data_IF_488492607488
#
_entry.id   IF_488492607488
#
_cell.length_a   1.000
_cell.length_b   1.000
_cell.length_c   1.000
_cell.angle_alpha   90.00
_cell.angle_beta   90.00
_cell.angle_gamma   90.00
#
_symmetry.space_group_name_H-M   'P 1'
#
loop_
_entity.id
_entity.type
_entity.pdbx_description
1 polymer ?
#
# COMPACT_ATOMS: atom_id res chain seq x y z
N UNK A 1 -3.95 68.67 40.83
CA UNK A 1 -2.73 67.80 40.28
C UNK A 1 -2.77 66.56 40.22
N UNK A 2 -3.94 65.62 40.22
CA UNK A 2 -3.78 64.78 39.24
C UNK A 2 -2.33 63.58 38.65
N UNK A 3 -1.55 63.03 39.01
CA UNK A 3 -2.01 61.87 37.92
C UNK A 3 -1.68 60.21 38.99
N UNK A 4 -2.26 59.20 38.45
CA UNK A 4 -2.14 57.78 39.45
C UNK A 4 -1.62 56.56 38.02
N UNK A 5 -0.24 56.13 38.32
CA UNK A 5 -0.02 55.49 37.35
C UNK A 5 -0.98 54.19 37.32
N UNK A 6 -1.07 53.66 35.87
CA UNK A 6 -2.04 52.32 35.69
C UNK A 6 -1.49 51.01 35.86
N UNK A 7 -2.40 50.39 35.93
CA UNK A 7 -2.57 49.08 35.95
C UNK A 7 -2.68 48.60 34.71
N UNK A 8 -1.45 47.91 34.23
CA UNK A 8 -1.68 47.41 33.29
C UNK A 8 -1.72 45.98 33.23
N UNK A 9 -2.95 45.47 32.92
CA UNK A 9 -3.88 44.79 32.36
C UNK A 9 -3.45 43.80 31.43
N UNK A 10 -2.67 42.84 31.69
CA UNK A 10 -2.05 41.74 30.79
C UNK A 10 -3.05 40.80 30.30
N UNK A 11 -3.68 41.26 29.11
CA UNK A 11 -4.88 40.14 28.52
C UNK A 11 -4.29 39.02 28.52
N UNK A 12 -3.96 37.92 28.90
CA UNK A 12 -3.35 36.57 28.30
C UNK A 12 -4.56 36.13 27.10
N UNK A 13 -3.89 36.21 25.81
CA UNK A 13 -4.71 35.96 25.02
C UNK A 13 -4.42 34.49 24.62
N UNK A 14 -5.12 33.53 25.26
CA UNK A 14 -5.41 31.87 25.01
C UNK A 14 -5.97 31.92 23.06
N UNK A 15 -4.80 31.82 22.79
CA UNK A 15 -4.95 30.85 20.79
C UNK A 15 -4.94 29.87 21.41
N UNK A 16 -6.28 29.64 21.25
CA UNK A 16 -6.74 28.33 21.27
C UNK A 16 -6.67 27.76 19.38
N UNK A 17 -4.83 27.22 19.56
CA UNK A 17 -4.90 26.98 17.82
C UNK A 17 -5.61 25.26 18.33
N UNK A 18 -6.89 25.76 17.39
CA UNK A 18 -7.78 24.49 16.76
C UNK A 18 -7.13 23.94 15.83
N UNK A 19 -6.19 23.19 15.47
CA UNK A 19 -5.67 22.35 14.94
C UNK A 19 -7.03 21.37 14.23
N UNK A 20 -7.44 22.31 12.82
CA UNK A 20 -8.24 21.21 12.62
C UNK A 20 -7.68 19.82 11.81
N UNK A 21 -6.91 19.15 12.32
CA UNK A 21 -6.60 17.88 11.43
C UNK A 21 -7.65 18.00 10.47
N UNK A 22 -7.14 18.30 9.08
CA UNK A 22 -7.83 17.95 7.88
C UNK A 22 -7.76 16.34 8.23
N UNK A 23 -9.32 15.87 8.40
CA UNK A 23 -9.96 14.64 8.62
C UNK A 23 -9.76 13.93 7.02
N UNK A 24 -8.66 13.35 7.01
CA UNK A 24 -8.64 12.32 6.13
C UNK A 24 -10.45 11.71 5.63
N UNK A 25 -10.99 11.82 5.43
CA UNK A 25 -12.43 11.60 5.07
C UNK A 25 -12.22 10.28 5.34
N UNK A 26 -13.80 10.06 6.10
CA UNK A 26 -13.61 8.67 6.68
C UNK A 26 -14.40 7.95 5.44
N UNK A 27 -13.55 7.19 4.93
CA UNK A 27 -14.11 6.84 3.70
C UNK A 27 -14.92 5.46 4.48
N UNK A 28 -16.43 5.95 4.46
CA UNK A 28 -17.19 4.50 4.58
C UNK A 28 -17.00 3.45 4.68
N UNK A 29 -16.55 2.25 5.15
CA UNK A 29 -16.09 1.05 4.66
C UNK A 29 -16.96 0.40 3.05
N UNK A 30 -16.52 1.20 1.95
CA UNK A 30 -16.93 0.71 1.30
C UNK A 30 -17.00 -1.09 0.95
N UNK A 31 -18.06 -1.03 0.27
CA UNK A 31 -18.58 -2.65 0.16
C UNK A 31 -17.61 -3.34 -1.27
N UNK A 32 -16.61 -3.32 -0.80
CA UNK A 32 -15.87 -3.63 -2.29
C UNK A 32 -15.82 -5.40 -2.56
N UNK A 33 -15.70 -6.15 -3.78
CA UNK A 33 -16.00 -7.33 -3.99
C UNK A 33 -17.22 -7.82 -3.71
N UNK A 34 -18.52 -7.06 -3.87
CA UNK A 34 -19.91 -7.27 -3.34
C UNK A 34 -20.26 -8.28 -4.23
N UNK A 35 -19.93 -9.13 -5.38
CA UNK A 35 -20.41 -10.24 -6.41
C UNK A 35 -19.31 -11.30 -5.85
N UNK A 36 -17.58 -11.07 -5.15
CA UNK A 36 -16.95 -11.75 -5.00
C UNK A 36 -17.30 -12.87 -4.10
N UNK A 37 -16.40 -14.16 -3.88
CA UNK A 37 -16.46 -15.26 -3.20
C UNK A 37 -16.26 -15.09 -2.10
N UNK A 38 -17.29 -15.22 -1.25
CA UNK A 38 -16.96 -15.30 0.42
C UNK A 38 -15.90 -16.36 0.99
N UNK A 39 -14.98 -15.84 1.59
CA UNK A 39 -14.27 -17.13 2.35
C UNK A 39 -13.83 -17.10 3.68
N UNK A 40 -14.09 -18.30 4.64
CA UNK A 40 -14.07 -18.64 5.83
C UNK A 40 -12.24 -18.60 5.97
N UNK A 41 -11.75 -17.46 6.94
CA UNK A 41 -10.28 -17.71 7.39
C UNK A 41 -10.53 -18.07 8.80
N UNK A 42 -9.09 -18.08 9.50
CA UNK A 42 -8.30 -18.09 10.62
C UNK A 42 -7.23 -17.38 10.46
N UNK A 43 -7.09 -16.70 11.72
CA UNK A 43 -6.38 -16.21 12.11
C UNK A 43 -5.31 -16.82 13.20
N UNK A 44 -3.56 -16.67 13.29
CA UNK A 44 -3.22 -16.77 14.21
C UNK A 44 -2.28 -15.74 14.89
N UNK A 45 -1.97 -14.71 15.69
CA UNK A 45 -1.04 -13.57 15.89
C UNK A 45 -0.36 -14.32 15.78
N UNK A 46 1.02 -12.66 15.93
CA UNK A 46 2.63 -12.84 15.52
C UNK A 46 2.38 -11.79 16.14
N UNK A 47 2.92 -12.14 17.68
CA UNK A 47 3.04 -11.56 18.61
C UNK A 47 4.70 -10.87 18.94
N UNK A 48 5.44 -11.34 18.21
CA UNK A 48 7.33 -11.43 18.41
C UNK A 48 7.34 -11.22 16.77
N UNK A 49 8.27 -10.07 16.23
CA UNK A 49 8.71 -10.02 15.07
C UNK A 49 10.10 -10.10 15.24
N UNK A 50 10.89 -10.35 16.12
CA UNK A 50 11.88 -10.99 16.01
C UNK A 50 11.87 -12.26 16.49
N UNK A 51 12.45 -13.32 16.02
CA UNK A 51 12.00 -15.21 17.22
C UNK A 51 12.95 -14.53 18.43
N UNK A 52 12.39 -15.02 19.19
CA UNK A 52 13.46 -15.31 20.40
C UNK A 52 14.06 -14.07 21.16
N UNK A 53 12.87 -12.55 20.86
CA UNK A 53 12.93 -10.95 20.98
C UNK A 53 11.88 -10.33 21.30
N UNK A 54 11.22 -9.60 22.64
CA UNK A 54 10.47 -9.32 22.86
C UNK A 54 10.12 -7.48 22.01
N UNK A 55 11.32 -7.07 21.54
CA UNK A 55 11.39 -5.61 21.53
C UNK A 55 10.40 -5.52 20.23
N UNK A 56 9.86 -4.31 20.02
CA UNK A 56 9.11 -3.99 19.69
C UNK A 56 8.73 -2.93 18.74
N UNK A 57 10.39 -2.05 19.26
CA UNK A 57 11.12 -0.87 18.24
C UNK A 57 12.01 -1.28 16.95
N UNK A 58 11.94 -1.11 16.17
CA UNK A 58 12.57 -1.14 14.68
C UNK A 58 13.21 0.07 14.29
N UNK A 59 13.67 0.82 14.76
CA UNK A 59 14.47 2.05 13.82
C UNK A 59 13.63 3.20 14.43
N UNK A 60 12.95 3.97 13.43
CA UNK A 60 11.41 4.34 13.54
C UNK A 60 10.14 4.25 13.49
N UNK A 61 9.98 2.69 13.60
CA UNK A 61 9.10 1.92 12.91
C UNK A 61 8.58 0.98 14.61
N UNK A 62 7.46 0.76 14.60
CA UNK A 62 6.92 0.10 15.86
C UNK A 62 6.08 -1.01 15.14
N UNK A 63 6.04 -2.80 15.76
CA UNK A 63 6.07 -3.41 15.17
C UNK A 63 4.51 -3.63 16.29
N UNK A 64 3.37 -3.53 15.54
CA UNK A 64 2.17 -3.63 16.53
C UNK A 64 1.69 -4.63 16.35
N UNK A 65 1.89 -5.85 15.57
CA UNK A 65 1.45 -7.28 15.81
C UNK A 65 1.21 -7.61 14.35
N UNK A 66 1.07 -8.88 13.70
CA UNK A 66 0.99 -9.56 12.93
C UNK A 66 0.24 -10.72 13.10
N UNK A 67 -0.45 -11.13 11.98
CA UNK A 67 -1.56 -12.23 12.05
C UNK A 67 -1.11 -13.05 10.74
N UNK A 68 -0.65 -14.62 10.78
CA UNK A 68 -1.01 -15.30 10.11
C UNK A 68 -2.96 -15.88 9.51
N UNK A 69 -2.78 -15.75 7.59
CA UNK A 69 -4.23 -15.70 7.69
C UNK A 69 -4.33 -17.37 7.28
N UNK A 70 -5.25 -17.91 7.54
CA UNK A 70 -5.23 -19.59 7.07
C UNK A 70 -7.11 -19.70 6.61
N UNK A 71 -6.75 -19.52 4.98
CA UNK A 71 -8.13 -19.23 4.48
C UNK A 71 -8.44 -21.09 4.05
N UNK A 72 -9.98 -20.90 3.64
CA UNK A 72 -10.63 -22.41 2.98
C UNK A 72 -10.24 -22.21 1.65
N UNK A 73 -9.67 -21.03 1.04
CA UNK A 73 -9.51 -21.46 -0.15
C UNK A 73 -8.07 -20.59 -0.88
N UNK A 74 -7.93 -21.48 -1.37
CA UNK A 74 -6.45 -21.33 -1.32
C UNK A 74 -6.21 -19.95 -2.75
N UNK A 75 -6.65 -19.89 -3.05
CA UNK A 75 -7.02 -18.27 -4.02
C UNK A 75 -6.66 -16.98 -3.23
N UNK A 76 -7.24 -16.92 -1.51
CA UNK A 76 -6.77 -16.33 -0.70
C UNK A 76 -4.94 -16.29 -0.24
N UNK A 77 -4.70 -17.47 -0.50
CA UNK A 77 -3.06 -17.31 -0.53
C UNK A 77 -2.00 -16.79 -1.51
N UNK A 78 -0.83 -16.31 -1.22
CA UNK A 78 0.01 -15.93 -1.68
C UNK A 78 -0.23 -14.07 -1.89
N UNK A 79 -0.16 -13.52 -1.25
CA UNK A 79 -0.96 -12.21 -0.54
C UNK A 79 0.27 -11.43 -0.71
N UNK A 80 0.21 -10.65 -2.17
CA UNK A 80 1.65 -10.14 -2.33
C UNK A 80 1.58 -8.51 -1.79
N UNK A 81 0.74 -7.49 -2.74
CA UNK A 81 0.65 -6.09 -2.44
C UNK A 81 -0.49 -5.91 -1.32
N UNK A 82 -0.79 -5.08 -0.36
CA UNK A 82 -1.61 -4.95 0.37
C UNK A 82 -2.07 -3.28 0.44
N UNK A 83 -3.39 -2.72 0.44
CA UNK A 83 -3.33 -1.41 0.79
C UNK A 83 -4.56 -1.49 2.03
N UNK A 84 -3.89 -0.64 3.20
CA UNK A 84 -4.68 -0.39 4.53
C UNK A 84 -5.90 0.60 3.93
N UNK A 85 -7.35 0.53 4.49
CA UNK A 85 -8.41 1.48 4.27
C UNK A 85 -9.09 1.61 5.49
N UNK A 86 -9.81 2.15 5.63
CA UNK A 86 -10.51 2.75 6.83
C UNK A 86 -10.00 2.71 8.39
N UNK A 87 -9.00 3.92 8.32
CA UNK A 87 -7.74 3.79 9.18
C UNK A 87 -7.30 3.00 9.93
N UNK A 88 -7.22 1.28 8.87
CA UNK A 88 -6.55 0.52 9.18
C UNK A 88 -8.28 -1.01 9.33
N UNK A 89 -8.70 -0.25 9.06
CA UNK A 89 -10.11 -1.51 9.68
C UNK A 89 -10.34 -2.20 8.55
N UNK A 90 -9.50 -2.08 7.56
CA UNK A 90 -9.94 -2.69 6.32
C UNK A 90 -9.01 -2.68 5.27
N UNK A 91 -8.70 -3.92 4.70
CA UNK A 91 -7.34 -4.00 3.26
C UNK A 91 -8.43 -4.65 2.21
N UNK A 92 -7.67 -3.93 0.94
CA UNK A 92 -7.75 -4.68 -0.13
C UNK A 92 -6.49 -5.03 -0.58
N UNK A 93 -6.12 -6.36 -1.04
CA UNK A 93 -4.95 -7.09 -1.27
C UNK A 93 -4.97 -7.49 -2.72
N UNK A 94 -3.37 -7.57 -3.54
CA UNK A 94 -3.41 -8.60 -4.50
C UNK A 94 -2.79 -9.67 -4.22
N UNK A 95 -3.10 -11.00 -4.96
CA UNK A 95 -1.94 -11.85 -4.88
C UNK A 95 -0.78 -12.45 -5.79
N UNK A 96 -0.42 -13.46 -5.96
CA UNK A 96 0.55 -13.82 -6.84
C UNK A 96 0.41 -14.74 -7.97
N UNK A 97 -1.24 -14.89 -7.82
CA UNK A 97 -2.02 -15.59 -8.89
C UNK A 97 -3.23 -14.91 -9.12
N UNK A 98 -2.80 -13.39 -8.80
CA UNK A 98 -4.10 -12.51 -9.52
C UNK A 98 -5.36 -12.46 -9.26
N UNK A 99 -5.75 -12.16 -7.71
CA UNK A 99 -6.66 -12.34 -7.32
C UNK A 99 -6.71 -10.95 -6.04
N UNK A 100 -7.72 -10.31 -6.53
CA UNK A 100 -8.01 -9.10 -5.42
C UNK A 100 -8.90 -10.03 -3.91
N UNK A 101 -8.08 -9.56 -3.20
CA UNK A 101 -8.92 -10.07 -1.95
C UNK A 101 -9.04 -8.58 -1.35
N UNK A 102 -10.48 -8.63 -0.22
CA UNK A 102 -10.53 -7.58 0.31
C UNK A 102 -11.14 -8.19 1.62
N UNK A 103 -11.16 -7.77 2.95
CA UNK A 103 -11.93 -8.10 4.36
C UNK A 103 -11.42 -6.74 5.38
N UNK A 104 -12.26 -6.85 6.54
CA UNK A 104 -12.05 -6.08 7.63
C UNK A 104 -10.63 -6.58 8.58
N UNK A 105 -10.10 -5.85 9.00
CA UNK A 105 -9.12 -5.89 9.99
C UNK A 105 -9.48 -5.44 11.72
N UNK A 106 -9.90 -6.54 12.21
CA UNK A 106 -10.53 -6.71 13.97
C UNK A 106 -9.27 -6.03 14.31
N UNK A 107 -8.69 -4.81 15.03
CA UNK A 107 -8.27 -4.17 16.02
C UNK A 107 -8.21 -3.58 17.22
N UNK A 108 -7.02 -3.55 18.12
CA UNK A 108 -7.42 -2.85 19.68
C UNK A 108 -7.41 -1.39 18.96
N UNK A 109 -8.02 -1.09 20.26
CA UNK A 109 -8.15 0.96 19.98
C UNK A 109 -6.61 1.47 20.13
N UNK A 110 -5.44 0.64 20.09
CA UNK A 110 -4.26 0.94 19.83
C UNK A 110 -3.51 0.56 18.08
N UNK A 111 -4.37 0.30 17.77
CA UNK A 111 -3.96 0.04 16.01
C UNK A 111 -3.70 -1.49 16.51
N UNK A 112 -3.58 -2.48 17.07
CA UNK A 112 -3.12 -4.21 17.61
C UNK A 112 -3.67 -4.89 16.56
N UNK A 113 -3.18 -5.66 15.18
CA UNK A 113 -4.52 -6.44 14.78
C UNK A 113 -4.53 -8.07 15.36
N UNK A 114 -5.65 -8.49 15.76
CA UNK A 114 -6.36 -9.26 16.23
C UNK A 114 -7.10 -10.49 15.55
N UNK A 115 -7.49 -9.98 14.37
CA UNK A 115 -8.31 -10.75 13.43
C UNK A 115 -8.32 -10.20 11.99
N UNK A 116 -8.99 -11.07 11.22
CA UNK A 116 -9.59 -10.40 9.75
C UNK A 116 -11.14 -10.98 9.74
N UNK A 117 -11.84 -10.64 9.42
CA UNK A 117 -13.14 -10.96 9.08
C UNK A 117 -13.86 -10.61 7.78
N UNK A 118 -14.72 -10.94 7.14
CA UNK A 118 -15.42 -10.80 5.81
C UNK A 118 -14.96 -10.91 4.68
N UNK A 119 -13.70 -11.75 4.76
CA UNK A 119 -12.70 -11.98 3.81
C UNK A 119 -13.54 -12.55 2.64
N UNK A 120 -13.54 -11.83 1.32
CA UNK A 120 -13.98 -11.72 0.06
C UNK A 120 -12.71 -11.65 -0.97
N UNK A 121 -12.75 -12.46 -2.11
CA UNK A 121 -11.85 -12.61 -3.52
C UNK A 121 -12.83 -12.59 -4.45
N UNK A 122 -11.93 -11.90 -5.66
CA UNK A 122 -12.45 -11.61 -6.97
C UNK A 122 -11.54 -12.08 -7.63
N UNK A 123 -11.57 -12.35 -9.39
CA UNK A 123 -10.65 -12.11 -10.14
C UNK A 123 -9.39 -11.31 -10.46
N UNK A 124 -8.44 -10.74 -10.65
CA UNK A 124 -7.71 -9.72 -11.28
C UNK A 124 -8.27 -10.13 -12.85
N UNK A 125 -9.27 -8.62 -13.80
CA UNK A 125 -9.35 -8.96 -14.82
C UNK A 125 -9.02 -8.52 -15.79
N UNK A 126 -8.59 -8.63 -17.16
CA UNK A 126 -7.56 -8.16 -18.03
C UNK A 126 -8.47 -6.97 -18.76
N UNK A 127 -8.19 -6.42 -19.51
CA UNK A 127 -9.07 -5.34 -20.11
C UNK A 127 -10.29 -6.11 -21.41
N UNK A 128 -10.26 -7.29 -22.04
CA UNK A 128 -11.06 -8.02 -22.45
C UNK A 128 -11.66 -8.80 -21.49
N UNK A 129 -12.12 -8.55 -20.17
CA UNK A 129 -12.97 -9.24 -19.06
C UNK A 129 -12.52 -10.65 -19.05
N UNK A 130 -11.21 -10.99 -19.22
CA UNK A 130 -11.10 -12.67 -18.73
C UNK A 130 -9.44 -12.25 -17.81
N UNK A 131 -9.47 -13.90 -17.74
CA UNK A 131 -8.06 -13.87 -16.55
C UNK A 131 -7.06 -13.69 -17.37
N UNK A 132 -5.92 -12.80 -16.24
CA UNK A 132 -4.63 -12.34 -16.47
C UNK A 132 -3.54 -13.63 -16.92
N UNK A 133 -4.38 -14.86 -16.61
CA UNK A 133 -3.51 -16.16 -16.41
C UNK A 133 -3.44 -16.44 -17.68
N UNK A 134 -4.13 -16.59 -18.75
CA UNK A 134 -3.68 -16.68 -20.32
C UNK A 134 -3.10 -16.30 -20.97
N UNK A 135 -2.18 -15.09 -20.26
CA UNK A 135 -1.67 -14.04 -20.75
C UNK A 135 -0.38 -14.30 -19.99
N UNK A 136 0.28 -14.52 -18.97
CA UNK A 136 1.12 -14.77 -17.86
C UNK A 136 1.10 -13.48 -17.23
N UNK A 137 0.07 -13.08 -17.64
CA UNK A 137 -0.44 -11.22 -16.45
C UNK A 137 -0.31 -11.40 -14.96
N UNK A 138 -0.93 -12.64 -14.67
CA UNK A 138 -1.15 -13.08 -13.18
C UNK A 138 -0.38 -12.75 -11.63
N UNK A 139 0.93 -12.88 -12.16
CA UNK A 139 1.89 -12.91 -10.97
C UNK A 139 2.13 -11.54 -10.97
N UNK A 140 1.26 -10.86 -10.08
CA UNK A 140 0.94 -9.58 -9.10
C UNK A 140 1.82 -9.21 -7.87
N UNK A 141 2.54 -8.48 -8.16
CA UNK A 141 3.39 -8.41 -6.55
C UNK A 141 3.15 -7.20 -5.59
N UNK A 142 2.82 -5.83 -6.38
CA UNK A 142 2.77 -4.89 -5.32
C UNK A 142 1.50 -3.65 -5.72
N UNK A 143 0.61 -3.41 -5.15
CA UNK A 143 -0.15 -2.73 -4.50
C UNK A 143 -0.47 -1.12 -4.51
N UNK A 144 -0.79 -0.05 -5.14
CA UNK A 144 -0.46 1.29 -4.41
C UNK A 144 -2.86 1.83 -5.19
N UNK A 145 -3.08 2.53 -4.36
CA UNK A 145 -3.86 3.05 -4.45
C UNK A 145 -4.13 4.93 -4.35
N UNK A 146 -4.77 5.53 -6.05
CA UNK A 146 -4.47 6.75 -6.20
C UNK A 146 -5.93 7.08 -6.21
N UNK A 147 -6.32 8.29 -6.23
CA UNK A 147 -7.60 9.23 -6.51
C UNK A 147 -8.03 8.50 -7.91
N UNK A 148 -6.73 8.46 -8.61
CA UNK A 148 -7.43 7.74 -10.48
C UNK A 148 -7.75 7.05 -10.38
N UNK A 149 -7.72 5.47 -9.40
CA UNK A 149 -7.78 4.16 -9.53
C UNK A 149 -6.80 3.53 -8.74
N UNK A 150 -6.44 2.41 -8.93
CA UNK A 150 -5.37 1.73 -8.74
C UNK A 150 -4.37 0.95 -9.42
N UNK A 151 -3.37 0.70 -9.13
CA UNK A 151 -2.13 0.50 -9.71
C UNK A 151 -1.73 -1.06 -9.43
N UNK A 152 -1.42 -2.00 -9.51
CA UNK A 152 -0.88 -3.16 -9.91
C UNK A 152 0.34 -3.95 -10.45
N UNK A 153 1.77 -3.73 -9.58
CA UNK A 153 2.96 -4.31 -10.54
C UNK A 153 2.29 -6.18 -10.72
N UNK A 154 2.89 -6.22 -12.22
CA UNK A 154 3.14 -7.74 -12.56
C UNK A 154 4.58 -8.32 -13.06
N UNK A 155 4.91 -9.21 -12.34
CA UNK A 155 6.60 -9.65 -12.35
C UNK A 155 6.76 -10.36 -14.00
N UNK A 156 5.83 -11.71 -14.20
CA UNK A 156 6.15 -11.81 -15.47
C UNK A 156 6.08 -11.11 -17.02
N UNK A 157 5.15 -9.76 -16.74
CA UNK A 157 5.32 -8.87 -17.94
C UNK A 157 6.12 -7.61 -17.74
N UNK A 158 7.05 -7.05 -16.29
CA UNK A 158 7.35 -6.29 -15.64
C UNK A 158 5.96 -5.28 -16.14
N UNK A 159 5.25 -4.89 -16.30
CA UNK A 159 3.99 -4.44 -16.41
C UNK A 159 3.39 -3.72 -14.91
N UNK A 160 2.66 -2.67 -14.89
CA UNK A 160 1.97 -1.37 -14.04
C UNK A 160 0.39 -1.68 -14.44
N UNK A 161 -0.62 -2.20 -14.49
CA UNK A 161 -1.66 -2.37 -14.20
C UNK A 161 -2.88 -1.45 -13.86
N UNK A 162 -3.64 -0.90 -14.59
CA UNK A 162 -4.40 0.14 -14.33
C UNK A 162 -6.09 -0.22 -13.58
N UNK A 163 -6.53 -0.28 -12.66
CA UNK A 163 -8.19 -0.78 -12.70
C UNK A 163 -8.91 0.81 -11.85
N UNK A 164 -9.89 0.53 -12.11
CA UNK A 164 -11.05 1.56 -11.44
C UNK A 164 -10.82 1.34 -10.03
N UNK A 165 -10.91 2.51 -9.29
CA UNK A 165 -11.46 2.79 -7.62
C UNK A 165 -12.83 3.61 -7.33
N UNK A 166 -13.64 2.58 -6.73
CA UNK A 166 -13.30 1.24 -6.07
C UNK A 166 -13.41 0.11 -7.18
N UNK A 167 -13.51 -0.81 -6.36
CA UNK A 167 -13.69 -2.11 -6.84
C UNK A 167 -15.25 -2.57 -6.22
N UNK A 168 -16.39 -2.26 -6.89
CA UNK A 168 -17.14 -2.32 -6.37
C UNK A 168 -18.02 -3.61 -6.11
N UNK A 169 -17.86 -4.24 -7.50
CA UNK A 169 -18.33 -5.17 -7.58
C UNK A 169 -17.85 -7.12 -7.61
N UNK A 170 -16.17 -6.61 -8.02
CA UNK A 170 -15.13 -7.75 -8.09
C UNK A 170 -14.81 -8.19 -9.51
N UNK A 171 -15.72 -7.84 -10.41
CA UNK A 171 -15.61 -7.88 -12.11
C UNK A 171 -15.40 -6.39 -12.85
N UNK A 172 -14.58 -5.53 -12.23
CA UNK A 172 -13.88 -4.55 -12.77
C UNK A 172 -12.74 -5.37 -13.68
N UNK A 173 -12.69 -4.51 -15.01
CA UNK A 173 -11.47 -4.82 -15.46
C UNK A 173 -10.50 -3.86 -15.60
N UNK A 174 -8.99 -4.27 -16.05
CA UNK A 174 -7.54 -3.33 -16.09
C UNK A 174 -8.31 -2.15 -17.10
N UNK A 175 -8.18 -1.29 -16.66
CA UNK A 175 -8.36 -0.05 -17.86
C UNK A 175 -7.44 0.24 -18.72
N UNK A 176 -6.24 0.44 -18.58
CA UNK A 176 -4.75 -0.15 -19.64
C UNK A 176 -3.60 -0.43 -18.56
N UNK A 177 -2.58 -0.52 -19.31
CA UNK A 177 -1.38 -0.50 -18.94
C UNK A 177 -0.34 0.74 -19.28
N UNK A 178 0.48 0.96 -18.09
CA UNK A 178 1.20 1.99 -17.98
C UNK A 178 2.57 1.81 -19.30
N UNK A 179 2.65 2.98 -19.95
CA UNK A 179 3.67 2.96 -20.70
C UNK A 179 4.91 3.67 -19.57
N UNK A 180 5.94 2.11 -19.87
CA UNK A 180 7.04 1.31 -18.84
C UNK A 180 7.90 2.13 -19.98
N UNK A 181 9.48 2.66 -19.53
CA UNK A 181 10.61 2.62 -19.91
C UNK A 181 11.33 1.14 -19.90
N UNK A 182 11.92 0.97 -21.11
CA UNK A 182 12.69 -0.02 -21.23
C UNK A 182 13.40 -0.83 -20.18
N UNK A 183 13.80 -0.18 -19.76
CA UNK A 183 14.71 -0.13 -18.61
C UNK A 183 14.54 -1.20 -17.17
N UNK A 184 12.48 -1.31 -16.92
CA UNK A 184 12.10 -1.60 -15.92
C UNK A 184 11.15 -2.78 -17.06
N UNK A 185 11.19 -2.95 -18.45
CA UNK A 185 10.67 -3.99 -19.15
C UNK A 185 11.74 -4.80 -18.84
N UNK A 186 12.99 -4.61 -18.89
CA UNK A 186 14.21 -5.41 -19.21
C UNK A 186 14.50 -5.98 -17.85
N UNK A 187 14.11 -5.69 -16.31
CA UNK A 187 14.23 -6.38 -14.96
C UNK A 187 14.19 -7.67 -15.22
N UNK A 188 15.43 -8.17 -14.56
CA UNK A 188 15.24 -9.86 -14.70
C UNK A 188 14.20 -10.51 -13.75
N UNK A 189 13.64 -11.51 -14.05
CA UNK A 189 13.14 -12.27 -13.82
C UNK A 189 13.32 -12.83 -12.35
N UNK A 190 12.22 -13.13 -11.31
CA UNK A 190 12.57 -12.65 -9.81
C UNK A 190 13.35 -11.66 -9.31
N UNK A 191 12.85 -10.71 -10.07
CA UNK A 191 13.42 -9.14 -9.59
C UNK A 191 12.46 -8.08 -10.10
N UNK A 192 11.27 -8.23 -10.30
CA UNK A 192 10.61 -7.52 -10.68
C UNK A 192 10.56 -6.19 -9.79
N UNK A 193 9.35 -5.56 -10.07
CA UNK A 193 9.11 -4.46 -9.38
C UNK A 193 7.73 -5.25 -7.90
N UNK A 194 8.44 -4.90 -6.83
CA UNK A 194 8.07 -5.50 -5.75
C UNK A 194 7.52 -4.33 -4.60
N UNK A 195 7.62 -3.42 -5.08
CA UNK A 195 6.83 -2.28 -4.25
C UNK A 195 6.43 -1.15 -4.92
N UNK A 196 5.55 -0.59 -4.46
CA UNK A 196 4.42 0.29 -5.43
C UNK A 196 3.58 1.08 -4.06
N UNK A 197 4.28 2.51 -4.27
CA UNK A 197 3.27 3.61 -4.05
C UNK A 197 2.79 4.82 -4.36
N UNK A 198 2.19 5.61 -4.36
CA UNK A 198 1.28 6.96 -4.78
C UNK A 198 1.98 7.92 -3.88
N UNK A 199 2.79 9.19 -4.66
CA UNK A 199 3.20 10.47 -3.41
C UNK A 199 2.02 11.03 -3.27
N UNK A 200 2.26 11.66 -2.11
CA UNK A 200 0.86 11.85 -1.85
C UNK A 200 0.73 13.14 -2.65
N UNK A 201 -0.10 14.13 -2.26
CA UNK A 201 -1.17 14.99 -3.20
C UNK A 201 -0.13 16.28 -3.16
N UNK A 202 0.77 16.65 -2.29
CA UNK A 202 1.56 17.96 -1.71
C UNK A 202 2.98 17.48 -2.25
N UNK A 203 3.81 18.27 -2.49
CA UNK A 203 5.02 18.37 -2.68
C UNK A 203 5.79 18.02 -4.37
N UNK A 204 6.84 17.76 -4.34
CA UNK A 204 7.54 17.55 -5.69
C UNK A 204 7.30 16.75 -6.59
N UNK A 205 6.59 15.45 -6.01
CA UNK A 205 6.54 14.11 -6.23
C UNK A 205 5.38 13.96 -6.41
N UNK A 206 4.19 15.50 -5.91
CA UNK A 206 2.77 14.82 -5.92
C UNK A 206 1.92 14.30 -6.76
N UNK A 207 2.06 12.99 -6.60
CA UNK A 207 0.65 12.35 -7.53
C UNK A 207 1.55 11.33 -8.61
N UNK A 208 2.76 11.15 -8.55
CA UNK A 208 3.86 10.51 -9.20
C UNK A 208 3.71 8.96 -8.34
N UNK A 209 3.90 8.06 -9.09
CA UNK A 209 3.70 6.63 -8.66
C UNK A 209 5.50 6.55 -8.38
N UNK A 210 5.69 5.97 -7.35
CA UNK A 210 7.37 5.40 -7.08
C UNK A 210 7.36 3.70 -7.16
N UNK A 211 7.81 2.83 -7.52
CA UNK A 211 8.15 1.28 -8.15
C UNK A 211 9.55 0.83 -8.10
N UNK A 212 10.00 0.62 -6.77
CA UNK A 212 10.91 -0.15 -6.94
C UNK A 212 11.63 -1.47 -6.95
N UNK A 213 12.64 -2.19 -7.35
CA UNK A 213 12.87 -3.30 -7.80
C UNK A 213 12.82 -4.31 -6.39
N UNK A 214 12.84 -5.45 -6.46
CA UNK A 214 12.77 -6.26 -5.51
C UNK A 214 14.47 -6.53 -4.98
N UNK A 215 15.16 -6.47 -6.10
CA UNK A 215 16.88 -6.41 -6.07
C UNK A 215 17.44 -6.21 -7.02
N UNK A 216 18.62 -6.07 -6.91
CA UNK A 216 19.51 -5.75 -8.25
C UNK A 216 20.66 -7.03 -8.84
N UNK A 217 20.32 -6.58 -10.51
CA UNK A 217 20.69 -7.74 -10.95
C UNK A 217 22.37 -8.54 -10.41
N UNK A 218 23.29 -7.39 -9.60
CA UNK A 218 24.51 -7.86 -9.21
C UNK A 218 24.62 -7.53 -7.56
N UNK A 219 25.76 -7.43 -6.44
CA UNK A 219 25.91 -7.31 -5.49
C UNK A 219 26.47 -6.30 -5.39
N UNK A 220 26.20 -4.79 -6.96
CA UNK A 220 26.06 -3.50 -7.37
C UNK A 220 25.21 -2.84 -6.70
N UNK A 221 24.96 -2.83 -5.29
CA UNK A 221 25.13 -1.64 -4.36
C UNK A 221 23.68 -0.50 -4.39
N UNK A 222 22.67 -1.46 -4.84
CA UNK A 222 21.05 -0.56 -4.47
C UNK A 222 20.29 -1.26 -5.44
N UNK A 223 19.11 -1.03 -4.73
CA UNK A 223 18.03 -1.59 -5.66
C UNK A 223 17.26 -0.47 -6.64
N UNK A 224 16.65 -0.94 -7.59
CA UNK A 224 16.66 0.11 -8.85
C UNK A 224 15.06 0.66 -8.27
N UNK A 225 14.50 2.36 -8.16
CA UNK A 225 13.91 2.75 -8.27
C UNK A 225 13.63 3.66 -9.37
N UNK A 226 12.24 3.90 -9.57
CA UNK A 226 11.60 4.73 -10.96
C UNK A 226 10.34 5.61 -9.81
N UNK A 227 10.76 6.45 -10.50
CA UNK A 227 9.31 7.60 -10.40
C UNK A 227 8.87 7.46 -11.68
N UNK A 228 7.74 7.79 -11.61
CA UNK A 228 6.27 7.28 -13.06
C UNK A 228 6.09 8.27 -12.74
N UNK A 229 5.40 9.24 -14.02
CA UNK A 229 4.39 10.31 -14.07
C UNK A 229 3.90 10.75 -15.31
N UNK A 230 3.27 11.81 -15.42
CA UNK A 230 2.83 11.73 -16.85
C UNK A 230 3.85 12.98 -17.83
N UNK A 231 5.25 13.06 -17.00
CA UNK A 231 5.81 13.52 -18.04
C UNK A 231 6.65 12.64 -18.25
N UNK A 232 6.99 11.27 -17.50
CA UNK A 232 7.72 10.31 -17.78
C UNK A 232 8.18 9.93 -16.76
N UNK A 233 9.20 8.70 -16.83
CA UNK A 233 10.12 8.23 -15.88
C UNK A 233 10.94 8.93 -15.51
N UNK A 234 11.62 8.86 -14.23
CA UNK A 234 13.07 8.76 -13.54
C UNK A 234 13.79 7.74 -12.72
N UNK A 235 15.02 7.23 -13.07
CA UNK A 235 15.49 6.75 -12.34
C UNK A 235 15.63 6.99 -11.35
N UNK A 236 16.27 6.15 -10.03
CA UNK A 236 16.70 6.02 -8.71
C UNK A 236 17.59 4.99 -8.42
N UNK A 237 18.63 4.95 -7.17
CA UNK A 237 19.05 3.61 -6.60
C UNK A 237 18.75 4.12 -5.31
N UNK A 238 18.23 3.05 -4.70
CA UNK A 238 18.01 2.90 -2.77
C UNK A 238 19.16 1.89 -2.54
N UNK A 239 20.13 2.46 -1.73
CA UNK A 239 21.01 1.76 -1.15
C UNK A 239 20.73 0.57 -0.21
N UNK A 240 21.00 -0.92 -0.72
CA UNK A 240 20.65 -1.78 -0.04
C UNK A 240 21.40 -1.45 1.35
N UNK A 241 20.77 -2.32 2.21
CA UNK A 241 21.12 -2.52 3.82
C UNK A 241 21.53 -4.15 3.85
N UNK A 242 22.52 -4.43 4.35
CA UNK A 242 22.95 -5.89 4.50
C UNK A 242 22.30 -6.96 3.36
N UNK A 243 21.15 -8.09 3.62
CA UNK A 243 20.76 -8.91 2.63
C UNK A 243 19.50 -8.43 2.15
N UNK A 244 18.49 -7.77 2.75
CA UNK A 244 17.63 -6.99 2.66
C UNK A 244 17.09 -6.67 0.87
N UNK A 245 15.63 -7.29 0.33
CA UNK A 245 15.88 -6.57 -0.46
C UNK A 245 14.13 -6.00 -0.62
N UNK A 246 13.49 -5.31 -1.40
CA UNK A 246 12.53 -4.63 -1.21
C UNK A 246 11.18 -5.31 -1.33
N UNK A 247 10.42 -5.43 -0.81
CA UNK A 247 8.74 -5.87 -0.46
C UNK A 247 7.57 -5.39 -0.41
N UNK A 248 7.51 -3.95 -0.02
CA UNK A 248 6.94 -2.99 -0.23
C UNK A 248 7.60 -1.70 -0.01
N UNK A 249 6.65 -1.12 -0.28
CA UNK A 249 6.72 0.58 0.30
C UNK A 249 5.13 1.71 0.52
N UNK A 250 5.47 2.47 1.61
CA UNK A 250 4.34 3.41 1.87
C UNK A 250 5.07 4.81 2.45
N UNK A 251 4.22 5.69 1.72
CA UNK A 251 4.65 7.02 2.09
C UNK A 251 3.44 7.36 2.96
N UNK A 252 4.71 8.42 4.52
CA UNK A 252 3.89 8.64 5.54
C UNK A 252 3.59 10.21 5.18
N UNK A 253 2.38 10.60 5.44
CA UNK A 253 1.79 12.13 5.49
C UNK A 253 2.86 13.09 5.60
N UNK A 254 4.06 12.99 6.16
CA UNK A 254 5.64 13.63 5.36
C UNK A 254 5.57 13.75 4.42
N UNK A 255 5.52 13.14 3.59
CA UNK A 255 6.13 12.56 1.98
C UNK A 255 7.69 11.95 2.26
N UNK A 256 7.84 11.54 3.90
CA UNK A 256 8.54 10.07 3.63
C UNK A 256 8.62 9.33 3.05
N UNK A 257 9.67 8.03 2.30
CA UNK A 257 9.09 7.02 1.84
C UNK A 257 9.97 5.89 2.55
#
# INVERSE_FOLDING_TARGET
MIIRPGLKLAILVLASAFCVLAGVAATAARDLLADGQAVKVRTRPIDTFHIGHDETRFGKLTFLGGLEVIASDRKVGGLSGVVSLDGGNGFLAVTDNGHWVTGRVDQTDQGKPTGISDVRFALLRGSDGKSLRARWGHDTEALALAPSGLYVTAETRNAIYRYPWPLSKGNERMVGELALPEEIRDLPRNAGLESLDVAPGEGPLAGQLIAIAESAPSDAHGLAGYIIGPEGSKAFKIKRRDRFDATDAVFLANGDL
#
